data_IF_725854631898
#
_entry.id   IF_725854631898
#
_cell.length_a   1.000
_cell.length_b   1.000
_cell.length_c   1.000
_cell.angle_alpha   90.00
_cell.angle_beta   90.00
_cell.angle_gamma   90.00
#
_symmetry.space_group_name_H-M   'P 1'
#
loop_
_entity.id
_entity.type
_entity.pdbx_description
1 polymer ?
#
# COMPACT_ATOMS: atom_id res chain seq x y z
N UNK A 1 -23.79 6.36 8.98
CA UNK A 1 -22.22 7.06 8.97
C UNK A 1 -21.70 6.62 10.44
N UNK A 2 -22.47 7.10 11.53
CA UNK A 2 -21.73 7.16 12.82
C UNK A 2 -22.02 5.52 13.37
N UNK A 3 -23.02 5.10 13.02
CA UNK A 3 -23.46 3.32 13.49
C UNK A 3 -22.86 2.60 12.79
N UNK A 4 -22.73 2.72 11.32
CA UNK A 4 -21.56 2.13 10.84
C UNK A 4 -19.96 1.94 11.51
N UNK A 5 -19.51 3.46 11.54
CA UNK A 5 -17.98 3.09 12.41
C UNK A 5 -18.31 2.65 14.02
N UNK A 6 -19.20 2.53 14.16
CA UNK A 6 -19.39 2.09 15.61
C UNK A 6 -19.21 0.37 15.67
N UNK A 7 -19.97 -0.52 14.53
CA UNK A 7 -19.80 -1.76 13.96
C UNK A 7 -18.79 -1.73 13.86
N UNK A 8 -18.02 -1.20 12.52
CA UNK A 8 -16.41 -1.03 12.95
C UNK A 8 -15.56 -0.95 13.57
N UNK A 9 -16.35 -0.48 14.91
CA UNK A 9 -14.70 -0.42 16.11
C UNK A 9 -15.14 -1.67 16.81
N UNK A 10 -15.99 -2.67 16.73
CA UNK A 10 -16.36 -3.24 17.69
C UNK A 10 -15.50 -4.68 16.85
N UNK A 11 -16.25 -4.88 15.27
CA UNK A 11 -15.68 -5.88 14.62
C UNK A 11 -14.08 -5.68 13.84
N UNK A 12 -13.25 -4.73 13.72
CA UNK A 12 -12.36 -4.42 13.79
C UNK A 12 -10.92 -4.90 15.18
N UNK A 13 -11.33 -4.78 16.10
CA UNK A 13 -10.05 -5.00 17.32
C UNK A 13 -9.37 -6.23 16.74
N UNK A 14 -9.84 -7.52 16.38
CA UNK A 14 -8.97 -8.49 16.06
C UNK A 14 -7.93 -8.43 15.05
N UNK A 15 -8.59 -7.41 14.10
CA UNK A 15 -7.67 -7.52 13.20
C UNK A 15 -7.15 -6.52 12.43
N UNK A 16 -7.23 -5.23 13.58
CA UNK A 16 -5.98 -3.88 13.77
C UNK A 16 -4.59 -4.59 13.17
N UNK A 17 -3.80 -5.29 13.28
CA UNK A 17 -2.81 -5.81 13.26
C UNK A 17 -2.67 -5.83 11.48
N UNK A 18 -3.47 -6.41 11.02
CA UNK A 18 -3.69 -6.97 9.65
C UNK A 18 -3.90 -5.40 8.45
N UNK A 19 -4.94 -4.40 9.41
CA UNK A 19 -4.90 -3.50 8.78
C UNK A 19 -3.76 -2.65 8.41
N UNK A 20 -3.04 -2.28 9.87
CA UNK A 20 -1.80 -1.64 10.16
C UNK A 20 -1.18 -2.29 8.67
N UNK A 21 -0.60 -3.47 8.74
CA UNK A 21 0.34 -4.01 7.90
C UNK A 21 -0.03 -3.90 6.97
N UNK A 22 -1.33 -3.80 5.94
CA UNK A 22 -1.70 -3.47 4.55
C UNK A 22 -1.68 -2.49 4.31
N UNK A 23 -1.90 -1.54 5.49
CA UNK A 23 -1.83 0.22 4.92
C UNK A 23 -0.52 0.28 5.04
N UNK A 24 0.68 -0.27 5.58
CA UNK A 24 2.20 -0.02 5.56
C UNK A 24 2.66 -0.15 4.42
N UNK A 25 2.23 -1.64 3.66
CA UNK A 25 3.11 -2.68 2.47
C UNK A 25 1.99 -1.71 1.50
N UNK A 26 1.17 -1.03 1.55
CA UNK A 26 0.90 -0.38 0.47
C UNK A 26 0.94 1.16 0.50
N UNK A 27 1.10 2.03 1.97
CA UNK A 27 2.07 3.06 1.73
C UNK A 27 3.67 2.72 1.11
N UNK A 28 4.18 2.01 1.97
CA UNK A 28 5.82 1.51 1.03
C UNK A 28 5.13 1.07 -0.47
N UNK A 29 4.66 0.36 -0.95
CA UNK A 29 4.50 0.52 -2.56
C UNK A 29 4.53 1.83 -3.29
N UNK A 30 3.51 2.77 -2.33
CA UNK A 30 3.06 4.13 -2.97
C UNK A 30 4.49 4.94 -3.06
N UNK A 31 5.10 4.93 -1.94
CA UNK A 31 6.57 5.77 -2.40
C UNK A 31 8.05 5.27 -2.62
N UNK A 32 7.74 3.59 -3.04
CA UNK A 32 8.73 2.48 -4.49
C UNK A 32 8.23 3.21 -5.45
N UNK A 33 7.05 3.51 -5.56
CA UNK A 33 6.51 4.00 -6.95
C UNK A 33 7.05 5.42 -7.28
N UNK A 34 6.97 6.25 -6.60
CA UNK A 34 7.05 7.67 -6.91
C UNK A 34 8.85 7.72 -6.59
N UNK A 35 9.59 6.82 -6.54
CA UNK A 35 11.06 6.51 -6.48
C UNK A 35 11.17 6.13 -7.75
N UNK A 36 10.73 5.11 -8.42
CA UNK A 36 10.87 4.50 -9.70
C UNK A 36 10.40 5.37 -10.54
N UNK A 37 9.68 6.32 -10.62
CA UNK A 37 9.29 7.26 -11.49
C UNK A 37 10.55 8.38 -11.40
N UNK A 38 10.90 8.93 -10.21
CA UNK A 38 11.62 10.01 -10.06
C UNK A 38 13.27 9.57 -10.82
N UNK A 39 13.34 7.93 -11.35
CA UNK A 39 14.52 7.45 -11.32
C UNK A 39 14.75 7.29 -12.83
N UNK A 40 13.51 7.68 -13.88
CA UNK A 40 13.45 7.56 -15.28
C UNK A 40 13.84 8.99 -15.68
N UNK A 41 13.90 10.39 -15.03
CA UNK A 41 14.47 11.51 -15.22
C UNK A 41 16.22 11.48 -15.60
N UNK A 42 16.76 10.92 -14.40
CA UNK A 42 18.40 10.53 -14.70
C UNK A 42 18.51 9.52 -15.37
N UNK A 43 17.95 8.56 -16.13
CA UNK A 43 17.83 7.06 -17.14
C UNK A 43 18.23 8.57 -18.37
N UNK A 44 17.29 9.25 -18.45
CA UNK A 44 16.83 10.19 -19.84
C UNK A 44 17.97 11.16 -20.20
N UNK A 45 18.26 11.95 -18.77
CA UNK A 45 19.28 12.99 -19.12
C UNK A 45 20.38 12.29 -19.18
N UNK A 46 21.14 10.82 -19.38
CA UNK A 46 22.08 9.85 -19.53
C UNK A 46 22.10 9.70 -20.62
N UNK A 47 20.60 9.04 -21.10
CA UNK A 47 21.06 8.89 -22.18
C UNK A 47 20.94 9.46 -23.12
N UNK A 48 20.19 10.75 -23.24
CA UNK A 48 20.37 12.03 -24.37
C UNK A 48 21.29 12.59 -24.34
N UNK A 49 22.03 12.18 -23.26
CA UNK A 49 24.36 13.34 -23.01
C UNK A 49 23.42 14.89 -22.68
N UNK A 50 22.29 14.62 -21.68
CA UNK A 50 21.80 16.78 -21.75
C UNK A 50 22.83 17.07 -20.46
N UNK A 51 23.44 16.20 -19.83
CA UNK A 51 24.40 16.72 -18.52
C UNK A 51 25.45 17.39 -18.76
N UNK A 52 25.50 18.34 -19.00
CA UNK A 52 27.01 19.23 -19.43
C UNK A 52 27.26 19.90 -17.78
N UNK A 53 26.40 19.51 -16.81
CA UNK A 53 26.79 20.39 -15.35
C UNK A 53 27.44 19.42 -14.57
N UNK A 54 28.47 19.94 -13.95
CA UNK A 54 29.39 19.44 -13.07
C UNK A 54 29.05 19.41 -11.31
N UNK A 55 27.96 18.51 -11.10
CA UNK A 55 27.35 18.47 -9.52
C UNK A 55 28.88 17.94 -9.36
N UNK A 56 28.93 19.04 -8.14
CA UNK A 56 29.56 19.28 -6.84
C UNK A 56 29.04 18.13 -5.52
N UNK A 57 30.11 17.14 -4.64
CA UNK A 57 29.43 17.00 -3.69
C UNK A 57 28.78 18.02 -2.37
N UNK A 58 27.56 17.74 -1.85
CA UNK A 58 27.23 19.28 -0.86
C UNK A 58 27.45 18.31 0.65
N UNK A 59 28.17 18.56 1.47
CA UNK A 59 27.86 18.37 3.11
C UNK A 59 26.43 18.70 3.14
N UNK A 60 26.29 16.84 4.01
CA UNK A 60 25.06 17.08 4.75
C UNK A 60 24.68 18.20 5.92
N UNK A 61 25.38 18.75 5.96
CA UNK A 61 25.28 19.78 7.14
C UNK A 61 25.14 21.33 6.82
N UNK A 62 25.24 21.69 5.38
CA UNK A 62 24.55 22.91 4.72
C UNK A 62 22.96 23.02 5.51
N UNK A 63 22.92 23.86 6.32
CA UNK A 63 21.79 24.15 6.89
C UNK A 63 20.72 25.38 5.87
N UNK A 64 21.38 25.72 4.95
CA UNK A 64 20.90 26.68 4.05
C UNK A 64 20.09 26.63 2.80
N UNK A 65 20.27 24.77 2.40
CA UNK A 65 19.16 24.56 1.52
C UNK A 65 18.46 23.43 1.63
N UNK A 66 17.42 23.36 1.18
CA UNK A 66 16.31 22.51 1.54
C UNK A 66 16.42 21.27 1.31
N UNK A 67 16.30 20.30 2.44
CA UNK A 67 16.68 18.89 2.41
C UNK A 67 16.33 18.26 1.09
N UNK A 68 15.27 18.41 0.62
CA UNK A 68 14.77 18.23 -1.04
C UNK A 68 16.06 18.51 -2.33
N UNK A 69 16.19 19.48 -2.04
CA UNK A 69 17.60 19.91 -3.12
C UNK A 69 18.78 19.22 -2.62
N UNK A 70 19.38 19.27 -1.58
CA UNK A 70 20.81 18.31 -1.10
C UNK A 70 20.63 16.99 -1.45
N UNK A 71 19.62 16.04 -1.32
CA UNK A 71 19.07 14.86 -1.61
C UNK A 71 19.20 14.43 -3.03
N UNK A 72 18.25 15.64 -3.43
CA UNK A 72 18.41 15.20 -5.26
C UNK A 72 19.88 15.78 -6.14
N UNK A 73 20.74 16.78 -5.48
CA UNK A 73 22.00 17.08 -5.97
C UNK A 73 23.36 16.08 -5.58
N UNK A 74 23.08 15.35 -4.17
CA UNK A 74 24.07 14.15 -3.87
C UNK A 74 23.57 13.07 -5.27
N UNK A 75 22.08 12.81 -5.07
CA UNK A 75 22.04 11.73 -6.37
C UNK A 75 22.55 11.94 -7.39
N UNK A 76 22.18 12.38 -7.99
CA UNK A 76 23.05 13.53 -9.59
C UNK A 76 24.73 13.51 -9.36
N UNK A 77 25.06 13.25 -8.08
CA UNK A 77 26.76 13.88 -7.85
C UNK A 77 27.47 12.26 -7.95
N UNK A 78 26.53 11.64 -7.24
CA UNK A 78 26.78 9.65 -7.07
C UNK A 78 26.65 9.11 -8.44
N UNK A 79 25.43 9.74 -9.46
CA UNK A 79 25.28 9.13 -10.30
C UNK A 79 26.56 9.57 -11.46
N UNK A 80 26.67 11.08 -11.16
CA UNK A 80 27.69 11.72 -12.39
C UNK A 80 29.57 10.97 -12.10
N UNK A 81 29.46 10.66 -10.77
CA UNK A 81 30.65 10.31 -10.46
C UNK A 81 31.38 8.81 -10.94
N UNK A 82 29.49 7.78 -10.86
CA UNK A 82 30.13 6.57 -11.60
C UNK A 82 29.54 6.80 -13.04
N UNK A 83 29.58 7.48 -13.59
CA UNK A 83 29.43 8.00 -15.63
C UNK A 83 30.98 8.15 -15.69
N UNK A 84 31.71 8.86 -14.82
CA UNK A 84 33.23 9.30 -14.71
C UNK A 84 34.06 7.93 -14.75
N UNK A 85 33.50 7.20 -13.79
CA UNK A 85 34.58 6.13 -13.28
C UNK A 85 34.26 5.05 -14.30
N UNK A 86 32.90 4.41 -14.39
CA UNK A 86 32.64 3.18 -15.51
C UNK A 86 32.42 3.40 -16.54
N UNK A 87 31.70 4.40 -16.93
CA UNK A 87 30.89 4.92 -18.35
C UNK A 87 29.27 5.18 -18.41
N UNK A 88 29.09 5.62 -19.81
CA UNK A 88 27.16 6.27 -19.13
C UNK A 88 26.81 4.74 -19.31
N UNK A 89 27.34 3.58 -20.22
CA UNK A 89 26.69 2.47 -20.71
C UNK A 89 26.36 1.46 -19.50
N UNK A 90 27.28 1.33 -18.65
CA UNK A 90 27.37 0.54 -17.27
C UNK A 90 26.56 1.01 -16.03
N UNK A 91 26.81 2.48 -16.04
CA UNK A 91 25.89 3.32 -15.09
C UNK A 91 24.43 3.08 -15.79
N UNK A 92 23.94 3.11 -16.76
CA UNK A 92 22.38 3.06 -17.67
C UNK A 92 21.76 1.27 -17.33
N UNK A 93 23.37 0.60 -17.11
CA UNK A 93 22.56 -0.59 -16.83
C UNK A 93 22.47 -0.79 -15.18
N UNK A 94 23.43 -0.48 -14.48
CA UNK A 94 23.00 -0.19 -12.95
C UNK A 94 21.85 -0.04 -12.94
N UNK A 95 21.46 1.87 -12.85
CA UNK A 95 20.34 2.14 -12.94
C UNK A 95 18.97 1.14 -13.80
N UNK A 96 19.12 0.53 -14.58
CA UNK A 96 18.06 -0.05 -15.16
C UNK A 96 17.35 -1.16 -14.55
N UNK A 97 18.73 -2.23 -14.14
CA UNK A 97 18.94 -3.25 -12.97
C UNK A 97 17.71 -2.98 -11.60
N UNK A 98 18.41 -1.84 -11.43
CA UNK A 98 18.12 -1.16 -9.64
C UNK A 98 16.54 -1.10 -9.80
N UNK A 99 15.97 -0.02 -11.19
CA UNK A 99 15.27 0.02 -11.46
C UNK A 99 13.60 -1.24 -11.66
N UNK A 100 14.18 -2.82 -12.17
CA UNK A 100 13.96 -3.72 -12.45
C UNK A 100 14.16 -4.13 -10.82
N UNK A 101 14.26 -4.14 -10.10
CA UNK A 101 14.43 -4.64 -8.73
C UNK A 101 13.32 -3.94 -8.19
N UNK A 102 13.52 -2.68 -8.12
CA UNK A 102 12.65 -1.95 -7.47
C UNK A 102 10.93 -2.06 -7.69
N UNK A 103 10.91 -2.10 -8.89
CA UNK A 103 9.30 -2.84 -9.91
C UNK A 103 8.82 -3.80 -9.24
N UNK A 104 9.90 -4.72 -9.08
CA UNK A 104 9.72 -5.78 -8.32
C UNK A 104 9.32 -6.14 -7.62
N UNK A 105 9.98 -5.22 -6.39
CA UNK A 105 10.19 -5.20 -4.85
C UNK A 105 8.47 -4.56 -4.38
N UNK A 106 8.18 -3.51 -5.56
CA UNK A 106 6.88 -2.39 -5.24
C UNK A 106 5.73 -3.76 -5.43
N UNK A 107 5.81 -4.58 -6.35
CA UNK A 107 4.76 -5.33 -7.10
C UNK A 107 4.67 -6.17 -5.85
N UNK A 108 5.79 -7.10 -5.65
CA UNK A 108 5.57 -7.91 -4.03
C UNK A 108 4.72 -7.21 -2.94
N UNK A 109 5.11 -6.08 -2.93
CA UNK A 109 4.45 -5.41 -1.55
C UNK A 109 2.93 -5.19 -1.84
N UNK A 110 2.64 -4.55 -3.17
CA UNK A 110 0.97 -4.62 -3.15
C UNK A 110 0.61 -5.92 -3.26
N UNK A 111 1.02 -7.08 -3.91
CA UNK A 111 0.86 -8.21 -3.97
C UNK A 111 0.58 -8.77 -1.96
N UNK A 112 1.58 -8.16 -1.57
CA UNK A 112 1.35 -8.70 0.04
C UNK A 112 -0.28 -7.90 1.07
N UNK A 113 -0.16 -6.68 0.68
CA UNK A 113 -0.73 -5.70 0.65
C UNK A 113 -2.20 -6.28 0.49
N UNK A 114 -2.51 -6.90 -0.56
CA UNK A 114 -3.49 -7.31 -1.04
C UNK A 114 -3.94 -8.72 -0.46
N UNK A 115 -2.86 -9.41 -0.27
CA UNK A 115 -2.97 -11.07 0.58
C UNK A 115 -3.61 -10.81 1.85
N UNK A 116 -3.01 -9.61 2.52
CA UNK A 116 -3.23 -9.47 4.15
C UNK A 116 -4.68 -8.85 3.70
N UNK A 117 -5.31 -8.06 2.74
CA UNK A 117 -6.44 -7.51 3.14
C UNK A 117 -8.12 -8.50 2.54
N UNK A 118 -7.07 -9.87 1.94
CA UNK A 118 -8.45 -10.80 1.51
C UNK A 118 -9.16 -11.29 2.97
N UNK A 119 -8.07 -11.74 4.15
CA UNK A 119 -8.36 -12.50 5.50
C UNK A 119 -9.07 -11.18 6.11
N UNK A 120 -9.17 -10.10 6.07
CA UNK A 120 -9.70 -9.25 7.00
C UNK A 120 -11.25 -9.18 6.36
N UNK A 121 -11.60 -8.62 5.11
CA UNK A 121 -12.69 -8.92 4.50
C UNK A 121 -13.60 -9.97 4.72
N UNK A 122 -12.88 -11.19 4.66
CA UNK A 122 -13.92 -12.22 4.27
C UNK A 122 -14.26 -12.35 5.70
N UNK A 123 -12.79 -12.52 7.21
CA UNK A 123 -13.07 -12.46 8.30
C UNK A 123 -13.90 -12.00 9.19
N UNK A 124 -14.39 -10.77 8.55
CA UNK A 124 -15.29 -9.12 9.25
C UNK A 124 -16.44 -9.99 8.74
N UNK A 125 -16.72 -10.44 7.67
CA UNK A 125 -18.04 -10.88 7.23
C UNK A 125 -18.62 -12.05 7.66
N UNK A 126 -17.55 -12.91 7.94
CA UNK A 126 -17.93 -14.17 8.59
C UNK A 126 -18.25 -14.00 10.16
N UNK A 127 -17.46 -13.46 11.28
CA UNK A 127 -17.88 -12.93 12.48
C UNK A 127 -19.35 -12.03 12.78
N UNK A 128 -19.56 -11.75 11.69
CA UNK A 128 -20.78 -10.75 11.62
C UNK A 128 -22.05 -11.71 11.27
N UNK A 129 -21.74 -12.81 10.35
CA UNK A 129 -22.83 -13.88 9.86
C UNK A 129 -23.01 -15.03 11.61
N UNK A 130 -22.03 -15.26 12.30
CA UNK A 130 -21.73 -16.31 13.41
C UNK A 130 -22.85 -15.07 14.19
N UNK A 131 -22.30 -14.31 14.61
CA UNK A 131 -22.97 -13.30 15.62
C UNK A 131 -24.66 -13.16 15.08
N UNK A 132 -24.70 -13.01 13.90
CA UNK A 132 -26.41 -12.86 14.12
C UNK A 132 -26.75 -14.35 13.63
N UNK A 133 -26.31 -15.87 13.58
CA UNK A 133 -26.59 -16.67 13.87
C UNK A 133 -26.92 -17.05 14.91
N UNK A 134 -26.05 -16.69 16.37
CA UNK A 134 -26.09 -16.77 17.62
C UNK A 134 -27.25 -15.94 18.24
N UNK A 135 -27.46 -15.11 17.95
CA UNK A 135 -28.56 -13.72 18.40
C UNK A 135 -29.73 -14.72 17.42
N UNK A 136 -29.89 -15.03 16.50
CA UNK A 136 -31.50 -15.82 15.79
C UNK A 136 -31.43 -17.19 16.76
N UNK A 137 -30.96 -18.05 17.46
CA UNK A 137 -31.09 -19.10 17.57
C UNK A 137 -31.46 -18.65 19.15
N UNK A 138 -31.15 -17.51 20.19
CA UNK A 138 -31.38 -17.06 20.95
C UNK A 138 -32.65 -16.43 21.20
N UNK A 139 -33.53 -16.45 19.71
CA UNK A 139 -34.73 -15.52 20.10
C UNK A 139 -35.73 -16.61 20.82
N UNK A 140 -36.74 -16.13 21.43
CA UNK A 140 -38.19 -16.51 21.84
C UNK A 140 -38.67 -17.38 20.83
N UNK A 141 -39.33 -18.60 20.72
CA UNK A 141 -40.24 -18.97 19.81
C UNK A 141 -41.49 -17.98 19.50
N UNK A 142 -41.98 -17.45 20.14
CA UNK A 142 -43.15 -16.24 19.67
C UNK A 142 -42.33 -15.32 18.53
N UNK A 143 -41.39 -14.98 18.75
CA UNK A 143 -40.54 -14.27 17.54
C UNK A 143 -41.01 -14.50 16.17
N UNK A 144 -40.58 -15.74 16.26
CA UNK A 144 -40.87 -16.90 15.08
C UNK A 144 -42.36 -17.42 14.28
N UNK A 145 -43.61 -16.68 15.51
CA UNK A 145 -44.67 -17.13 14.68
C UNK A 145 -45.47 -15.69 14.24
N UNK A 146 -44.37 -14.76 14.44
CA UNK A 146 -45.13 -13.18 13.99
C UNK A 146 -44.52 -13.15 12.65
N UNK A 147 -43.22 -13.19 12.60
CA UNK A 147 -42.35 -12.91 11.60
C UNK A 147 -42.36 -14.14 10.70
N UNK A 148 -42.26 -13.65 8.95
CA UNK A 148 -41.85 -14.80 7.98
C UNK A 148 -40.74 -15.16 7.86
N UNK A 149 -40.89 -16.48 8.10
CA UNK A 149 -39.64 -17.21 7.72
C UNK A 149 -38.81 -17.00 6.82
N UNK A 150 -39.35 -16.27 6.06
CA UNK A 150 -38.66 -16.05 4.54
C UNK A 150 -37.72 -14.40 4.82
N UNK A 151 -38.25 -13.57 5.34
CA UNK A 151 -37.75 -12.20 5.60
C UNK A 151 -36.71 -12.69 6.71
N UNK A 152 -36.64 -13.27 7.64
CA UNK A 152 -35.17 -13.81 8.67
C UNK A 152 -34.45 -14.16 7.33
N UNK A 153 -34.71 -15.30 6.55
CA UNK A 153 -33.91 -15.99 5.95
C UNK A 153 -33.12 -14.87 4.75
N UNK A 154 -33.75 -13.86 4.38
CA UNK A 154 -33.42 -12.60 3.43
C UNK A 154 -32.36 -11.85 3.91
N UNK A 155 -32.87 -11.10 5.53
CA UNK A 155 -31.93 -10.30 6.29
C UNK A 155 -30.38 -11.08 6.74
N UNK A 156 -30.73 -12.66 7.01
CA UNK A 156 -29.29 -13.36 7.47
C UNK A 156 -28.29 -13.13 6.17
N UNK A 157 -28.95 -13.24 5.08
CA UNK A 157 -28.21 -13.53 3.76
C UNK A 157 -27.69 -12.63 2.41
N UNK A 158 -28.65 -12.04 2.82
CA UNK A 158 -28.67 -11.05 1.33
C UNK A 158 -28.03 -9.78 2.38
N UNK A 159 -28.64 -8.89 3.88
CA UNK A 159 -28.22 -8.22 4.07
C UNK A 159 -26.88 -8.11 4.35
N UNK A 160 -26.55 -9.34 5.49
CA UNK A 160 -25.07 -9.70 5.66
C UNK A 160 -24.43 -9.95 4.56
N UNK A 161 -25.30 -10.19 2.72
CA UNK A 161 -23.92 -10.28 2.27
C UNK A 161 -23.83 -8.86 1.10
N UNK A 162 -24.64 -7.72 2.21
CA UNK A 162 -24.28 -6.66 1.52
C UNK A 162 -23.18 -5.57 2.36
N UNK A 163 -22.24 -6.60 3.46
CA UNK A 163 -21.48 -5.94 4.13
C UNK A 163 -20.53 -5.93 3.26
N UNK A 164 -20.11 -7.20 2.58
CA UNK A 164 -18.66 -7.37 1.89
C UNK A 164 -18.56 -6.38 0.74
#
# INVERSE_FOLDING_TARGET
MKEFFQLMKRFVPPYKKYVIWALVLNLLSAILNIFSFSLIAPILQILFKVDKDVYEFIPWDTVTISTKDLLINNFYYYVSAMIQANGASFTLMILGLFLVVMTFFKTFCYFASSAVMIPLRTGVVRDIRVMVYDKVLRLPLGFFSEERKGDIIARMSGDVGEIE
#
